data_IF_899893307584
#
_entry.id   IF_899893307584
#
_cell.length_a   1.000
_cell.length_b   1.000
_cell.length_c   1.000
_cell.angle_alpha   90.00
_cell.angle_beta   90.00
_cell.angle_gamma   90.00
#
_symmetry.space_group_name_H-M   'P 1'
#
loop_
_entity.id
_entity.type
_entity.pdbx_description
1 polymer ?
#
# COMPACT_ATOMS: atom_id res chain seq x y z
N UNK A 1 12.57 2.46 -9.08
CA UNK A 1 13.38 2.07 -7.60
C UNK A 1 14.26 0.60 -8.02
N UNK A 2 15.13 0.19 -7.26
CA UNK A 2 15.68 -1.08 -6.41
C UNK A 2 14.74 -0.67 -5.51
N UNK A 3 14.51 -2.41 -4.97
CA UNK A 3 13.70 -2.17 -3.94
C UNK A 3 14.28 -2.06 -2.48
N UNK A 4 13.12 -1.30 -2.14
CA UNK A 4 14.14 -0.82 -0.39
C UNK A 4 14.36 -2.02 0.69
N UNK A 5 15.02 -2.52 0.97
CA UNK A 5 16.02 -3.62 1.56
C UNK A 5 14.88 -3.48 2.52
N UNK A 6 14.35 -4.90 2.45
CA UNK A 6 13.29 -5.30 3.99
C UNK A 6 12.58 -6.47 3.79
N UNK A 7 13.33 -7.27 4.07
CA UNK A 7 12.31 -9.02 4.32
C UNK A 7 12.12 -9.51 5.31
N UNK A 8 10.68 -9.35 5.91
CA UNK A 8 10.15 -9.58 7.03
C UNK A 8 9.24 -10.99 6.53
N UNK A 9 9.88 -12.50 7.52
CA UNK A 9 8.82 -13.09 7.42
C UNK A 9 8.18 -13.48 8.79
N UNK A 10 7.36 -14.32 8.82
CA UNK A 10 6.63 -14.38 9.44
C UNK A 10 5.31 -13.05 10.17
N UNK A 11 4.18 -13.09 10.71
CA UNK A 11 3.15 -12.43 10.96
C UNK A 11 3.39 -11.14 11.69
N UNK A 12 4.19 -11.60 13.02
CA UNK A 12 4.28 -11.18 14.24
C UNK A 12 5.55 -10.46 13.56
N UNK A 13 6.76 -10.78 12.63
CA UNK A 13 7.63 -9.98 12.01
C UNK A 13 7.30 -8.63 11.76
N UNK A 14 6.36 -9.14 10.57
CA UNK A 14 5.70 -8.11 9.38
C UNK A 14 4.94 -6.76 10.19
N UNK A 15 4.42 -7.74 11.01
CA UNK A 15 3.04 -6.52 12.04
C UNK A 15 3.90 -5.26 12.61
N UNK A 16 5.29 -6.44 13.70
CA UNK A 16 5.91 -5.26 14.48
C UNK A 16 7.12 -4.27 13.96
N UNK A 17 7.46 -4.82 12.41
CA UNK A 17 7.69 -3.79 11.45
C UNK A 17 7.06 -2.61 11.29
N UNK A 18 6.04 -2.89 10.81
CA UNK A 18 4.53 -1.57 10.68
C UNK A 18 4.18 -0.58 12.01
N UNK A 19 4.31 -1.33 13.05
CA UNK A 19 4.26 -0.68 14.04
C UNK A 19 5.64 -0.10 14.60
N UNK A 20 6.77 -0.41 14.44
CA UNK A 20 7.95 0.15 14.53
C UNK A 20 8.44 0.96 13.71
N UNK A 21 7.77 1.41 12.37
CA UNK A 21 7.98 1.99 11.09
C UNK A 21 6.99 3.14 11.33
N UNK A 22 5.87 2.94 12.56
CA UNK A 22 4.99 4.16 13.09
C UNK A 22 3.72 4.37 11.91
N UNK A 23 3.18 3.20 11.43
CA UNK A 23 1.85 2.65 10.41
C UNK A 23 0.96 3.20 11.06
N UNK A 24 0.81 2.90 12.40
CA UNK A 24 -0.46 3.24 13.08
C UNK A 24 -0.72 5.29 14.00
N UNK A 25 0.36 5.78 13.55
CA UNK A 25 0.20 7.30 12.99
C UNK A 25 0.31 7.71 11.98
N UNK A 26 -0.09 6.77 11.05
CA UNK A 26 -0.13 7.73 9.59
C UNK A 26 -1.64 8.51 9.45
N UNK A 27 -2.42 7.84 10.09
CA UNK A 27 -3.78 8.73 10.09
C UNK A 27 -4.67 7.79 9.30
N UNK A 28 -5.91 8.62 8.30
CA UNK A 28 -6.73 8.20 7.47
C UNK A 28 -6.06 7.61 6.24
N UNK A 29 -6.67 6.77 5.74
CA UNK A 29 -6.12 6.15 4.59
C UNK A 29 -7.65 5.20 3.75
N UNK A 30 -7.21 5.49 2.58
CA UNK A 30 -8.01 5.13 1.66
C UNK A 30 -7.70 3.84 0.69
N UNK A 31 -8.16 2.90 0.43
CA UNK A 31 -7.62 2.25 -0.27
C UNK A 31 -8.75 1.56 -2.10
N UNK A 32 -7.72 1.71 -3.03
CA UNK A 32 -8.24 1.09 -4.40
C UNK A 32 -8.03 0.07 -4.66
N UNK A 33 -8.69 -1.23 -5.05
CA UNK A 33 -8.69 -2.52 -5.43
C UNK A 33 -8.05 -2.38 -6.60
N UNK A 34 -7.02 -3.17 -7.37
CA UNK A 34 -6.43 -3.33 -8.55
C UNK A 34 -5.99 -4.56 -8.95
N UNK A 35 -5.21 -4.64 -9.87
CA UNK A 35 -4.42 -5.98 -9.78
C UNK A 35 -2.96 -5.27 -11.02
N UNK A 36 -2.09 -6.15 -10.52
CA UNK A 36 -0.59 -6.61 -10.93
C UNK A 36 -0.37 -7.53 -11.50
N UNK A 37 -0.15 -7.53 -12.85
CA UNK A 37 0.09 -9.30 -13.72
C UNK A 37 -0.81 -9.82 -13.22
N UNK A 38 -1.89 -9.77 -13.21
CA UNK A 38 -2.69 -10.87 -12.30
C UNK A 38 -3.31 -11.15 -11.12
N UNK A 39 -2.54 -10.88 -10.20
CA UNK A 39 -2.45 -10.77 -9.13
C UNK A 39 -3.43 -9.31 -8.71
N UNK A 40 -4.24 -10.19 -7.25
CA UNK A 40 -4.78 -8.88 -6.64
C UNK A 40 -3.45 -8.09 -6.08
N UNK A 41 -4.31 -6.45 -6.25
CA UNK A 41 -3.40 -5.40 -5.23
C UNK A 41 -3.98 -4.17 -4.84
N UNK A 42 -3.34 -3.53 -3.97
CA UNK A 42 -4.41 -2.93 -3.41
C UNK A 42 -3.48 -1.63 -3.40
N UNK A 43 -4.07 -0.63 -3.85
CA UNK A 43 -3.03 0.86 -3.84
C UNK A 43 -4.40 1.79 -2.86
N UNK A 44 -2.74 2.22 -2.00
CA UNK A 44 -3.63 3.32 -0.86
C UNK A 44 -2.85 4.76 -0.96
N UNK A 45 -3.86 5.16 -0.49
CA UNK A 45 -3.99 6.86 -0.31
C UNK A 45 -4.30 7.26 0.54
N UNK A 46 -3.19 8.17 1.41
CA UNK A 46 -3.02 8.62 3.02
C UNK A 46 -3.45 10.26 2.58
N UNK A 47 -4.49 10.88 3.71
CA UNK A 47 -4.99 11.96 3.71
C UNK A 47 -4.12 12.91 3.93
N UNK A 48 -4.05 14.35 3.24
CA UNK A 48 -3.45 15.16 3.21
C UNK A 48 -3.91 16.42 3.53
N UNK A 49 -3.69 17.34 5.03
CA UNK A 49 -4.16 18.10 5.47
C UNK A 49 -4.23 19.15 4.42
N UNK A 50 -2.64 19.68 3.63
CA UNK A 50 -2.07 20.96 3.48
C UNK A 50 -3.21 20.93 1.87
N UNK A 51 -3.74 20.07 1.09
CA UNK A 51 -3.86 19.24 -0.39
C UNK A 51 -5.26 19.29 0.09
N UNK A 52 -6.09 18.76 1.20
CA UNK A 52 -7.19 18.61 1.61
C UNK A 52 -7.78 17.44 0.89
N UNK A 53 -7.14 16.63 0.55
CA UNK A 53 -7.23 15.33 -0.52
C UNK A 53 -6.12 14.36 0.25
N UNK A 54 -7.11 12.89 -0.24
CA UNK A 54 -6.34 11.48 -0.35
C UNK A 54 -5.13 11.84 -1.42
N UNK A 55 -3.62 11.64 -0.86
CA UNK A 55 -2.74 11.38 -2.08
C UNK A 55 -1.87 10.14 -2.25
N UNK A 56 -1.40 9.62 -3.21
CA UNK A 56 -0.87 8.23 -3.50
C UNK A 56 0.28 8.03 -2.07
N UNK A 57 0.13 6.71 -1.80
CA UNK A 57 1.07 6.18 -0.73
C UNK A 57 1.93 5.52 -1.32
N UNK A 58 1.06 4.36 -1.64
CA UNK A 58 2.00 2.23 -2.03
C UNK A 58 0.64 1.97 -2.85
N UNK A 59 1.40 0.78 -3.51
CA UNK A 59 0.94 0.16 -4.25
C UNK A 59 1.33 -1.80 -3.42
N UNK A 60 0.28 -1.89 -2.91
CA UNK A 60 0.73 -3.49 -2.47
C UNK A 60 -0.02 -4.94 -3.44
N UNK A 61 1.23 -5.26 -3.87
CA UNK A 61 0.67 -6.51 -4.57
C UNK A 61 0.88 -7.76 -3.56
N UNK A 62 -0.41 -8.59 -3.46
CA UNK A 62 -0.89 -9.60 -2.76
C UNK A 62 -0.55 -10.96 -3.55
N UNK A 63 -0.02 -11.79 -2.92
CA UNK A 63 -0.52 -13.55 -3.08
C UNK A 63 -0.76 -13.88 -1.82
N UNK A 64 -1.56 -14.82 -2.44
CA UNK A 64 -2.76 -15.57 -1.88
C UNK A 64 -2.88 -17.06 -2.21
N UNK A 65 -2.99 -17.70 -1.09
CA UNK A 65 -2.60 -19.22 -1.24
C UNK A 65 -3.71 -19.49 0.04
N UNK A 66 -4.62 -21.01 -0.32
CA UNK A 66 -5.75 -20.97 0.31
C UNK A 66 -6.34 -19.68 1.22
N UNK A 67 -6.74 -18.93 0.66
CA UNK A 67 -7.82 -17.76 0.81
C UNK A 67 -6.70 -17.11 2.23
N UNK A 68 -5.80 -17.02 2.29
CA UNK A 68 -4.79 -16.30 2.93
C UNK A 68 -3.55 -15.07 2.38
N UNK A 69 -3.55 -14.37 2.97
CA UNK A 69 -2.52 -13.25 2.32
C UNK A 69 -0.82 -13.89 2.70
N UNK A 70 0.29 -14.68 1.66
CA UNK A 70 0.79 -15.72 2.33
C UNK A 70 2.39 -14.11 1.81
N UNK A 71 2.14 -13.17 0.87
CA UNK A 71 3.23 -12.43 0.75
C UNK A 71 2.84 -10.95 0.52
N UNK A 72 3.06 -10.12 0.97
CA UNK A 72 2.86 -8.79 0.30
C UNK A 72 4.43 -8.05 -0.20
N UNK A 73 4.02 -7.30 -1.35
CA UNK A 73 5.49 -7.09 -2.29
C UNK A 73 4.70 -5.39 -2.28
N UNK A 74 5.71 -4.45 -1.49
CA UNK A 74 5.14 -2.71 -1.35
C UNK A 74 5.72 -2.13 -2.42
N UNK A 75 5.32 -1.62 -3.42
CA UNK A 75 5.83 -0.49 -4.40
C UNK A 75 5.49 0.35 -3.66
N UNK A 76 6.46 2.16 -3.80
CA UNK A 76 6.18 3.31 -4.10
C UNK A 76 5.04 3.50 -4.99
N UNK A 77 4.54 5.24 -4.53
CA UNK A 77 3.70 5.11 -4.98
C UNK A 77 3.78 5.98 -6.51
N UNK A 78 5.46 6.73 -7.06
CA UNK A 78 5.47 6.16 -8.29
C UNK A 78 4.75 5.36 -9.73
N UNK A 79 4.70 3.70 -9.04
CA UNK A 79 3.59 3.25 -9.82
C UNK A 79 2.20 3.39 -9.89
N UNK A 80 1.61 4.00 -9.30
CA UNK A 80 0.02 4.41 -9.53
C UNK A 80 -0.41 4.68 -10.75
N UNK A 81 -0.11 5.66 -11.17
CA UNK A 81 0.08 6.16 -12.53
C UNK A 81 -0.15 5.00 -13.74
N UNK A 82 0.68 4.11 -13.57
CA UNK A 82 0.71 2.85 -14.87
C UNK A 82 -0.21 1.66 -14.56
N UNK A 83 -1.60 2.24 -13.40
CA UNK A 83 -2.55 0.92 -13.28
C UNK A 83 -3.82 1.82 -13.62
N UNK A 84 -4.15 2.96 -14.23
CA UNK A 84 -4.66 4.04 -14.59
C UNK A 84 -5.58 4.64 -13.45
N UNK A 85 -4.88 5.02 -11.99
CA UNK A 85 -5.44 4.98 -11.05
C UNK A 85 -5.17 6.64 -10.56
N UNK A 86 -6.01 7.53 -9.88
CA UNK A 86 -5.90 8.79 -9.75
C UNK A 86 -5.17 9.24 -8.70
N UNK A 87 -4.81 10.31 -9.43
CA UNK A 87 -3.25 11.10 -8.65
C UNK A 87 -3.79 11.57 -7.55
N UNK A 88 -5.13 11.88 -7.05
CA UNK A 88 -5.97 12.25 -6.10
C UNK A 88 -7.13 11.90 -5.79
N UNK A 89 -7.38 11.51 -4.35
CA UNK A 89 -8.56 11.17 -3.84
C UNK A 89 -9.51 12.51 -3.08
N UNK A 90 -10.71 12.41 -3.55
CA UNK A 90 -11.34 13.90 -2.74
C UNK A 90 -11.94 13.54 -1.41
N UNK A 91 -12.04 13.78 -0.53
CA UNK A 91 -13.08 13.62 0.60
C UNK A 91 -14.56 13.49 0.34
N UNK A 92 -15.25 12.96 0.44
CA UNK A 92 -16.79 12.65 0.34
C UNK A 92 -17.29 13.51 0.85
#
# INVERSE_FOLDING_TARGET
MPPTPGLFVGRDAVVGDWTADGFEGLGEMRAIATSANRQPAAAFYLWNEQEGAYLPLTLDVLRIVDGEIVEITTFHDDQLARFDLPDRLMPE
#
